data_IF_544130563508
#
_entry.id   IF_544130563508
#
_cell.length_a   1.000
_cell.length_b   1.000
_cell.length_c   1.000
_cell.angle_alpha   90.00
_cell.angle_beta   90.00
_cell.angle_gamma   90.00
#
_symmetry.space_group_name_H-M   'P 1'
#
loop_
_entity.id
_entity.type
_entity.pdbx_description
1 polymer ?
#
# COMPACT_ATOMS: atom_id res chain seq x y z
N UNK A 1 83.36 23.93 -28.59
CA UNK A 1 83.62 24.73 -27.49
C UNK A 1 82.99 24.30 -26.26
N UNK A 2 83.61 23.30 -25.10
CA UNK A 2 84.54 23.50 -24.26
C UNK A 2 84.69 24.78 -23.52
N UNK A 3 84.24 24.30 -22.09
CA UNK A 3 85.26 24.63 -21.05
C UNK A 3 84.55 25.96 -20.05
N UNK A 4 84.07 26.03 -19.11
CA UNK A 4 84.35 26.51 -17.65
C UNK A 4 83.49 26.08 -16.91
N UNK A 5 83.54 25.54 -16.01
CA UNK A 5 84.34 25.52 -14.40
C UNK A 5 83.30 26.51 -13.17
N UNK A 6 82.75 25.78 -12.34
CA UNK A 6 82.95 26.38 -11.12
C UNK A 6 82.25 25.84 -10.30
N UNK A 7 81.91 24.29 -9.87
CA UNK A 7 82.75 24.30 -8.10
C UNK A 7 82.16 25.17 -7.44
N UNK A 8 81.21 24.63 -6.42
CA UNK A 8 81.05 24.94 -4.87
C UNK A 8 80.31 23.74 -4.20
N UNK A 9 81.11 23.04 -3.55
CA UNK A 9 81.56 21.63 -2.68
C UNK A 9 80.86 22.45 -0.81
N UNK A 10 79.82 21.90 -0.66
CA UNK A 10 79.29 21.54 0.77
C UNK A 10 79.27 20.44 1.42
N UNK A 11 79.97 19.49 1.75
CA UNK A 11 79.68 18.31 2.48
C UNK A 11 78.48 19.19 3.81
N UNK A 12 78.05 18.36 4.48
CA UNK A 12 77.89 16.71 4.86
C UNK A 12 76.27 16.64 5.36
N UNK A 13 75.32 15.66 5.57
CA UNK A 13 75.18 15.14 6.58
C UNK A 13 74.62 13.71 6.06
N UNK A 14 74.37 12.66 6.59
CA UNK A 14 74.17 11.57 6.22
C UNK A 14 72.75 11.10 7.30
N UNK A 15 71.50 10.50 6.63
CA UNK A 15 70.87 10.04 7.44
C UNK A 15 70.36 8.56 6.87
N UNK A 16 70.51 7.73 6.36
CA UNK A 16 69.70 6.58 5.70
C UNK A 16 68.48 6.07 6.49
N UNK A 17 67.71 6.22 6.06
CA UNK A 17 66.62 5.26 6.40
C UNK A 17 65.96 4.80 5.19
N UNK A 18 66.15 3.54 4.61
CA UNK A 18 65.00 2.98 3.88
C UNK A 18 63.99 2.41 4.11
N UNK A 19 63.27 2.85 3.13
CA UNK A 19 62.23 3.01 3.34
C UNK A 19 61.23 2.52 1.52
N UNK A 20 60.88 1.44 1.18
CA UNK A 20 60.77 1.13 -0.34
C UNK A 20 59.35 1.62 -0.68
N UNK A 21 58.71 1.91 -1.78
CA UNK A 21 57.31 1.88 -2.28
C UNK A 21 56.86 3.23 -2.12
N UNK A 22 56.60 3.85 -3.39
CA UNK A 22 55.60 3.63 -4.62
C UNK A 22 54.64 4.68 -4.19
N UNK A 23 54.80 5.39 -5.47
CA UNK A 23 53.68 6.31 -6.17
C UNK A 23 52.73 7.13 -5.06
N UNK A 24 52.75 8.47 -4.75
CA UNK A 24 52.11 9.53 -4.21
C UNK A 24 50.79 9.56 -5.28
N UNK A 25 49.58 9.22 -4.90
CA UNK A 25 48.16 9.76 -5.35
C UNK A 25 48.11 10.73 -4.80
N UNK A 26 47.63 11.87 -5.46
CA UNK A 26 47.07 13.51 -4.82
C UNK A 26 45.79 13.18 -4.48
N UNK A 27 45.76 12.99 -3.35
CA UNK A 27 44.47 13.10 -2.15
C UNK A 27 43.39 14.40 -2.85
N UNK A 28 43.43 15.13 -4.08
CA UNK A 28 42.28 15.71 -3.78
C UNK A 28 41.26 16.01 -2.36
N UNK A 29 40.42 17.39 -1.55
CA UNK A 29 39.95 16.59 -0.37
C UNK A 29 38.96 16.41 -0.69
N UNK A 30 38.07 15.29 -0.56
CA UNK A 30 36.90 14.65 -0.20
C UNK A 30 35.60 15.85 -0.18
N UNK A 31 35.22 15.92 -0.84
CA UNK A 31 34.24 16.99 -0.46
C UNK A 31 33.12 16.19 0.53
N UNK A 32 32.92 16.44 1.80
CA UNK A 32 32.29 15.86 3.06
C UNK A 32 30.76 16.37 2.41
N UNK A 33 30.19 15.66 1.66
CA UNK A 33 28.57 15.67 1.85
C UNK A 33 28.17 16.07 3.23
N UNK A 34 27.56 17.09 3.17
CA UNK A 34 26.66 17.47 4.64
C UNK A 34 25.91 16.40 4.84
N UNK A 35 25.94 15.46 5.79
CA UNK A 35 24.94 15.14 6.12
C UNK A 35 23.65 15.87 6.78
N UNK A 36 22.69 15.63 5.80
CA UNK A 36 21.20 16.51 6.36
C UNK A 36 20.82 15.77 7.61
N UNK A 37 20.87 16.60 8.17
CA UNK A 37 20.76 16.79 9.74
C UNK A 37 19.05 17.10 9.78
N UNK A 38 18.57 15.91 10.11
CA UNK A 38 16.85 15.38 9.83
C UNK A 38 16.90 16.16 11.23
N UNK A 39 15.65 17.25 11.21
CA UNK A 39 15.54 18.14 12.10
C UNK A 39 14.46 17.61 13.25
N UNK A 40 13.58 15.97 12.42
CA UNK A 40 13.21 15.10 13.47
C UNK A 40 13.41 14.13 13.06
N UNK A 41 14.22 13.14 13.79
CA UNK A 41 13.91 11.56 13.82
C UNK A 41 13.19 10.78 13.34
N UNK A 42 12.39 10.36 12.05
CA UNK A 42 11.68 9.98 11.68
C UNK A 42 11.12 8.62 12.31
N UNK A 43 12.32 7.75 13.32
CA UNK A 43 12.38 6.31 13.83
C UNK A 43 11.43 7.61 15.53
N UNK A 44 11.68 8.63 15.62
CA UNK A 44 11.57 8.70 17.19
C UNK A 44 9.99 9.44 16.79
N UNK A 45 9.57 9.69 15.64
CA UNK A 45 8.26 10.67 15.46
C UNK A 45 7.40 9.20 15.36
N UNK A 46 8.02 7.78 14.81
CA UNK A 46 7.07 6.63 15.10
C UNK A 46 6.82 6.05 16.35
N UNK A 47 8.03 6.40 17.12
CA UNK A 47 7.92 5.77 18.90
C UNK A 47 6.77 6.66 19.46
N UNK A 48 6.95 7.83 19.51
CA UNK A 48 5.89 8.58 19.76
C UNK A 48 4.70 8.91 19.62
N UNK A 49 4.53 8.64 18.56
CA UNK A 49 2.87 8.86 17.71
C UNK A 49 2.19 7.95 17.01
N UNK A 50 3.37 6.94 16.19
CA UNK A 50 2.80 5.56 14.99
C UNK A 50 2.68 4.65 16.31
N UNK A 51 3.76 3.84 16.76
CA UNK A 51 3.86 2.88 17.45
C UNK A 51 2.32 2.83 18.77
N UNK A 52 2.23 3.49 19.99
CA UNK A 52 1.06 3.27 20.42
C UNK A 52 -0.24 3.07 19.67
N UNK A 53 -0.36 3.30 18.47
CA UNK A 53 -1.39 2.83 17.98
C UNK A 53 -1.63 1.97 16.97
N UNK A 54 0.00 0.71 17.53
CA UNK A 54 -0.21 -0.20 16.71
C UNK A 54 -0.10 -1.24 17.13
N UNK A 55 0.32 -0.94 18.49
CA UNK A 55 0.28 -1.94 19.92
C UNK A 55 -0.88 -2.84 20.34
N UNK A 56 -0.94 -3.98 20.72
CA UNK A 56 -1.59 -5.20 21.18
C UNK A 56 -3.19 -4.66 21.96
N UNK A 57 -3.12 -3.89 22.96
CA UNK A 57 -4.50 -3.36 23.67
C UNK A 57 -4.83 -2.17 22.63
N UNK A 58 -4.83 -1.56 21.94
CA UNK A 58 -5.04 -0.40 20.90
C UNK A 58 -5.43 -0.84 19.45
N UNK A 59 -4.66 -1.93 18.79
CA UNK A 59 -4.42 -2.51 17.39
C UNK A 59 -6.07 -3.05 17.23
N UNK A 60 -6.50 -4.17 18.33
CA UNK A 60 -7.69 -4.49 18.23
C UNK A 60 -8.70 -3.64 18.13
N UNK A 61 -9.16 -3.00 19.32
CA UNK A 61 -9.60 -1.54 19.09
C UNK A 61 -9.92 -0.61 18.20
N UNK A 62 -8.73 0.30 17.85
CA UNK A 62 -8.32 0.93 16.55
C UNK A 62 -8.99 0.69 15.75
N UNK A 63 -8.68 -0.83 15.05
CA UNK A 63 -9.06 -1.89 13.61
C UNK A 63 -10.55 -1.85 13.53
N UNK A 64 -11.42 -2.03 14.56
CA UNK A 64 -12.58 -2.33 14.84
C UNK A 64 -13.50 -0.71 14.22
N UNK A 65 -12.63 0.04 14.26
CA UNK A 65 -13.47 1.36 13.75
C UNK A 65 -12.75 2.54 12.88
N UNK A 66 -11.45 2.74 13.22
CA UNK A 66 -10.32 3.89 12.67
C UNK A 66 -10.13 3.62 11.25
N UNK A 67 -9.74 2.25 11.18
CA UNK A 67 -9.17 1.63 9.84
C UNK A 67 -10.14 1.03 8.53
N UNK A 68 -11.22 1.06 8.95
CA UNK A 68 -12.27 0.26 7.87
C UNK A 68 -11.34 -0.88 7.70
N UNK A 69 -11.62 -1.98 8.17
CA UNK A 69 -11.24 -3.29 7.36
C UNK A 69 -10.00 -2.98 7.41
N UNK A 70 -8.47 -2.23 8.01
CA UNK A 70 -7.10 -2.48 7.67
C UNK A 70 -6.83 -2.52 9.10
N UNK A 71 -6.15 -3.58 8.95
CA UNK A 71 -5.00 -4.37 10.03
C UNK A 71 -3.89 -3.88 10.19
N UNK A 72 -3.45 -2.67 10.54
CA UNK A 72 -2.07 -2.29 10.67
C UNK A 72 -1.24 -2.84 10.85
N UNK A 73 -1.40 -3.62 12.47
CA UNK A 73 -0.57 -4.65 12.55
C UNK A 73 0.24 -5.50 11.49
N UNK A 74 -0.82 -5.80 10.35
CA UNK A 74 -0.69 -6.12 9.03
C UNK A 74 1.23 -5.52 8.26
N UNK A 75 0.63 -4.33 8.57
CA UNK A 75 2.17 -3.40 8.01
C UNK A 75 3.20 -2.91 8.95
N UNK A 76 2.83 -3.00 10.42
CA UNK A 76 3.42 -2.64 11.16
C UNK A 76 5.11 -4.02 11.36
N UNK A 77 6.20 -3.53 11.33
CA UNK A 77 7.33 -4.45 10.96
C UNK A 77 8.39 -4.31 12.58
N UNK A 78 8.86 -4.71 12.73
CA UNK A 78 10.00 -5.31 14.04
C UNK A 78 10.85 -4.07 13.99
N UNK A 79 11.01 -3.27 13.04
CA UNK A 79 11.32 -1.44 12.87
C UNK A 79 10.57 -0.33 12.24
N UNK A 80 10.33 0.72 12.72
CA UNK A 80 10.07 1.68 11.83
C UNK A 80 10.53 1.91 10.90
N UNK A 81 11.78 1.88 10.18
CA UNK A 81 11.95 2.08 8.82
C UNK A 81 11.68 0.46 8.10
N UNK A 82 11.52 -0.21 8.33
CA UNK A 82 10.87 -1.61 8.00
C UNK A 82 9.36 -1.36 7.42
N UNK A 83 8.81 -0.73 8.97
CA UNK A 83 6.94 -0.34 8.77
C UNK A 83 6.65 0.74 7.84
N UNK A 84 8.33 1.47 7.56
CA UNK A 84 8.07 2.69 6.30
C UNK A 84 8.14 2.29 4.84
N UNK A 85 9.72 1.29 4.93
CA UNK A 85 9.59 0.46 3.84
C UNK A 85 8.26 -0.25 3.26
N UNK A 86 7.39 -1.33 3.91
CA UNK A 86 6.81 -1.63 3.62
C UNK A 86 5.53 -0.69 3.24
N UNK A 87 5.11 0.40 3.74
CA UNK A 87 4.14 1.04 3.26
C UNK A 87 4.65 1.91 2.19
N UNK A 88 5.44 2.24 2.02
CA UNK A 88 5.81 2.95 0.53
C UNK A 88 5.90 1.44 -0.76
N UNK A 89 6.32 0.25 -0.41
CA UNK A 89 6.54 -0.53 -1.52
C UNK A 89 4.73 -0.88 -2.21
N UNK A 90 3.97 -1.09 -0.43
CA UNK A 90 2.79 -1.45 -0.94
C UNK A 90 1.59 -0.09 -1.36
N UNK A 91 2.41 1.13 -1.93
CA UNK A 91 1.91 2.52 -2.11
C UNK A 91 0.82 2.65 -1.49
N UNK A 92 1.04 2.62 0.16
CA UNK A 92 0.33 3.21 0.87
C UNK A 92 0.61 4.36 1.42
N UNK A 93 1.60 4.40 1.27
CA UNK A 93 2.60 6.23 1.62
C UNK A 93 2.65 6.63 0.51
N UNK A 94 3.12 7.78 0.36
CA UNK A 94 3.22 8.46 -1.02
C UNK A 94 4.26 9.02 -0.58
N UNK A 95 5.75 9.48 -0.51
CA UNK A 95 6.83 10.17 -0.04
C UNK A 95 6.84 11.30 -0.63
N UNK A 96 6.75 11.37 -1.95
CA UNK A 96 6.68 12.81 -2.88
C UNK A 96 5.44 13.61 -2.51
N UNK A 97 4.43 13.29 -2.06
CA UNK A 97 3.05 14.19 -1.88
C UNK A 97 2.66 13.39 -0.83
N UNK A 98 3.15 13.58 0.87
CA UNK A 98 2.56 13.13 2.03
C UNK A 98 1.09 13.35 2.23
N UNK A 99 0.41 14.18 1.39
CA UNK A 99 -1.07 14.46 1.89
C UNK A 99 -1.62 13.36 1.02
N UNK A 100 -1.53 12.86 0.10
CA UNK A 100 -1.67 11.76 -0.84
C UNK A 100 -1.75 10.59 -0.52
N UNK A 101 -1.08 10.14 0.63
CA UNK A 101 -0.93 8.66 1.07
C UNK A 101 -2.56 8.36 1.54
N UNK A 102 -2.53 6.87 0.67
CA UNK A 102 -3.62 6.16 1.21
C UNK A 102 -3.76 5.86 2.37
N UNK A 103 -3.27 5.84 3.67
CA UNK A 103 -3.47 5.67 4.76
C UNK A 103 -3.80 6.75 5.51
N UNK A 104 -3.97 8.19 5.01
CA UNK A 104 -4.64 9.10 5.69
C UNK A 104 -6.25 9.09 4.83
N UNK A 105 -6.15 8.22 3.95
CA UNK A 105 -7.72 8.48 3.83
C UNK A 105 -8.41 7.32 4.07
N UNK A 106 -7.46 6.50 4.46
CA UNK A 106 -8.12 5.45 5.55
C UNK A 106 -8.54 5.66 6.67
N UNK A 107 -7.92 6.87 7.68
CA UNK A 107 -8.04 7.09 9.07
C UNK A 107 -8.95 8.26 8.49
N UNK A 108 -9.51 8.70 7.77
CA UNK A 108 -11.00 9.51 7.40
C UNK A 108 -11.76 8.84 7.30
N UNK A 109 -11.85 7.42 6.39
CA UNK A 109 -13.28 7.23 6.68
C UNK A 109 -14.04 6.58 8.02
N UNK A 110 -13.02 6.99 8.94
CA UNK A 110 -13.55 5.86 10.24
C UNK A 110 -14.75 7.39 10.35
N UNK A 111 -15.91 6.54 11.17
CA UNK A 111 -16.88 7.29 11.78
C UNK A 111 -17.25 7.88 12.84
N UNK A 112 -17.37 8.89 13.91
CA UNK A 112 -17.41 9.08 15.04
C UNK A 112 -18.84 8.01 15.85
N UNK A 113 -18.61 7.25 15.57
CA UNK A 113 -19.80 5.79 15.91
C UNK A 113 -19.74 5.91 17.51
N UNK A 114 -18.77 5.89 18.40
CA UNK A 114 -18.64 6.25 19.70
C UNK A 114 -17.91 7.30 20.77
N UNK A 115 -18.39 7.09 21.95
CA UNK A 115 -17.59 7.94 23.09
C UNK A 115 -15.93 7.99 22.44
N UNK A 116 -15.56 6.70 22.40
CA UNK A 116 -13.60 6.70 22.10
C UNK A 116 -13.78 7.02 20.69
N UNK A 117 -14.37 7.42 19.45
CA UNK A 117 -14.24 7.80 18.49
C UNK A 117 -14.60 8.67 18.18
N UNK A 118 -14.17 10.03 18.71
CA UNK A 118 -14.69 11.31 18.19
C UNK A 118 -13.80 11.69 16.80
N UNK A 119 -14.92 12.76 16.46
CA UNK A 119 -13.95 13.73 15.02
C UNK A 119 -12.48 13.98 15.55
N UNK A 120 -11.96 14.88 16.95
CA UNK A 120 -11.16 14.98 17.52
C UNK A 120 -9.91 13.88 17.28
N UNK A 121 -10.02 12.46 17.85
CA UNK A 121 -9.53 11.24 17.91
C UNK A 121 -8.92 10.90 16.20
N UNK A 122 -10.45 10.68 15.77
CA UNK A 122 -10.02 10.19 14.11
C UNK A 122 -8.81 11.83 13.30
N UNK A 123 -9.17 13.10 13.85
CA UNK A 123 -7.91 13.86 12.92
C UNK A 123 -6.56 14.18 13.73
N UNK A 124 -6.63 13.52 15.62
CA UNK A 124 -5.20 13.22 15.76
C UNK A 124 -4.61 12.35 15.17
N UNK A 125 -5.20 10.87 15.10
CA UNK A 125 -4.73 9.99 14.32
C UNK A 125 -3.72 10.16 13.13
N UNK A 126 -5.08 11.01 12.35
CA UNK A 126 -4.53 11.58 10.72
C UNK A 126 -3.07 12.07 10.51
N UNK A 127 -3.21 13.09 12.06
CA UNK A 127 -2.48 14.48 11.59
C UNK A 127 -1.28 13.42 12.39
N UNK A 128 -1.08 12.36 12.95
CA UNK A 128 -0.04 11.87 13.50
C UNK A 128 0.61 11.38 12.30
N UNK A 129 -0.01 10.37 11.70
CA UNK A 129 0.64 9.60 10.68
C UNK A 129 1.17 10.53 9.61
N UNK A 130 0.32 11.67 9.28
CA UNK A 130 0.65 12.61 8.10
C UNK A 130 2.09 13.32 8.48
N UNK A 131 2.31 13.59 10.10
CA UNK A 131 3.72 14.43 10.73
C UNK A 131 4.33 13.00 10.54
N UNK A 132 4.23 11.79 10.55
CA UNK A 132 5.17 11.04 10.44
C UNK A 132 5.85 10.78 9.12
N UNK A 133 4.71 10.70 8.20
CA UNK A 133 4.98 11.15 6.84
C UNK A 133 5.77 12.18 6.41
N UNK A 134 5.59 12.92 6.86
CA UNK A 134 5.98 14.40 6.44
C UNK A 134 7.86 14.29 7.02
N UNK A 135 7.67 13.90 7.86
CA UNK A 135 9.55 13.42 8.64
C UNK A 135 10.40 12.75 8.02
N UNK A 136 9.73 11.34 7.38
CA UNK A 136 10.68 10.35 6.63
C UNK A 136 10.46 11.40 5.31
N UNK A 137 9.58 11.45 4.49
CA UNK A 137 9.86 12.35 3.04
C UNK A 137 10.65 14.03 2.98
N UNK A 138 11.12 14.04 4.26
CA UNK A 138 11.90 15.05 4.39
C UNK A 138 13.78 14.79 5.00
N UNK A 139 13.51 13.35 5.35
CA UNK A 139 14.76 12.82 5.66
C UNK A 139 14.43 11.15 4.76
N UNK A 140 15.39 11.44 3.67
CA UNK A 140 15.15 9.57 3.09
C UNK A 140 15.84 9.37 3.16
N UNK A 141 17.34 9.79 3.74
CA UNK A 141 17.94 9.18 4.12
C UNK A 141 17.80 8.19 5.49
N UNK A 142 17.06 8.59 6.18
CA UNK A 142 16.97 7.72 7.68
C UNK A 142 16.64 6.77 7.51
N UNK A 143 16.05 5.69 6.45
CA UNK A 143 15.41 5.22 6.11
C UNK A 143 15.77 3.74 4.94
N UNK A 144 17.66 4.63 4.50
CA UNK A 144 17.69 4.30 3.22
C UNK A 144 18.32 2.83 2.86
N UNK A 145 17.80 2.32 2.03
CA UNK A 145 18.22 0.62 1.46
C UNK A 145 17.89 -0.17 2.55
N UNK A 146 16.51 0.04 3.29
CA UNK A 146 15.76 -0.72 3.67
C UNK A 146 14.48 -1.31 2.95
N UNK A 147 14.16 -2.59 3.12
CA UNK A 147 13.43 -2.72 1.71
C UNK A 147 12.64 -3.48 2.85
N UNK A 148 10.86 -3.82 2.59
CA UNK A 148 9.87 -4.32 3.32
C UNK A 148 10.20 -5.92 3.55
N UNK A 149 11.12 -6.39 2.78
CA UNK A 149 11.20 -7.52 2.87
C UNK A 149 10.01 -8.86 2.48
N UNK A 150 10.28 -9.92 2.65
CA UNK A 150 9.05 -10.96 2.16
C UNK A 150 7.80 -10.24 3.44
N UNK A 151 6.73 -10.22 2.70
CA UNK A 151 5.44 -10.00 3.03
C UNK A 151 5.13 -10.96 4.18
N UNK A 152 5.07 -10.59 5.55
CA UNK A 152 4.58 -11.70 6.19
C UNK A 152 2.69 -11.86 5.55
N UNK A 153 2.64 -13.10 5.40
CA UNK A 153 1.20 -13.69 4.80
C UNK A 153 0.67 -13.67 5.84
N UNK A 154 0.18 -13.07 6.84
CA UNK A 154 -1.16 -12.23 7.52
C UNK A 154 -2.34 -12.77 6.56
N UNK A 155 -3.17 -13.48 7.32
CA UNK A 155 -4.29 -14.41 6.81
C UNK A 155 -4.41 -14.34 5.18
N UNK A 156 -3.26 -14.89 4.31
CA UNK A 156 -3.32 -14.86 3.09
C UNK A 156 -4.66 -14.72 2.15
N UNK A 157 -5.11 -13.85 1.46
CA UNK A 157 -6.20 -13.70 0.81
C UNK A 157 -6.52 -14.93 -0.44
N UNK A 158 -4.94 -15.58 -0.49
CA UNK A 158 -4.07 -16.77 -1.59
C UNK A 158 -5.30 -17.93 -1.66
N UNK A 159 -6.58 -18.43 -0.43
CA UNK A 159 -6.85 -19.72 -0.81
C UNK A 159 -8.33 -19.38 -0.50
N UNK A 160 -8.76 -20.00 -2.13
CA UNK A 160 -10.46 -19.78 -2.37
C UNK A 160 -11.07 -21.44 -1.82
N UNK A 161 -10.27 -22.16 -1.30
CA UNK A 161 -10.36 -23.57 -0.72
C UNK A 161 -11.67 -23.70 0.26
N UNK A 162 -12.28 -22.76 1.09
CA UNK A 162 -13.50 -22.62 1.91
C UNK A 162 -14.40 -22.21 0.49
N UNK A 163 -15.46 -23.48 1.09
CA UNK A 163 -16.63 -23.36 0.42
C UNK A 163 -17.59 -22.00 0.15
N UNK A 164 -17.63 -21.94 -1.13
CA UNK A 164 -18.56 -20.78 -1.61
C UNK A 164 -19.62 -19.69 -0.79
N UNK A 165 -18.66 -18.30 -1.04
CA UNK A 165 -19.61 -17.96 0.39
C UNK A 165 -20.95 -18.19 -0.18
N UNK A 166 -22.02 -18.47 1.16
CA UNK A 166 -23.37 -18.62 0.64
C UNK A 166 -23.47 -16.63 0.93
N UNK A 167 -24.43 -16.98 0.12
CA UNK A 167 -24.96 -15.31 -0.12
C UNK A 167 -26.02 -15.71 1.02
N UNK A 168 -25.66 -13.57 2.30
CA UNK A 168 -26.60 -13.95 3.16
C UNK A 168 -28.03 -14.30 3.19
N UNK A 169 -28.28 -15.23 3.75
CA UNK A 169 -30.18 -15.59 4.01
C UNK A 169 -30.83 -14.38 4.50
N UNK A 170 -31.72 -13.44 3.30
CA UNK A 170 -32.96 -13.09 4.23
C UNK A 170 -32.49 -11.39 3.79
N UNK A 171 -33.07 -10.58 3.83
CA UNK A 171 -33.22 -8.96 3.66
C UNK A 171 -32.30 -8.61 5.04
N UNK A 172 -31.04 -8.04 4.57
CA UNK A 172 -30.21 -7.73 5.54
C UNK A 172 -30.26 -6.26 5.02
N UNK A 173 -30.75 -5.45 6.20
CA UNK A 173 -30.12 -3.75 5.35
C UNK A 173 -28.79 -3.54 5.47
N UNK A 174 -28.73 -2.87 4.30
CA UNK A 174 -27.54 -2.66 3.98
C UNK A 174 -27.37 -1.43 4.07
N UNK A 175 -26.56 -0.72 4.87
CA UNK A 175 -26.75 0.79 5.31
C UNK A 175 -25.53 1.37 4.36
N UNK A 176 -25.32 2.80 4.13
CA UNK A 176 -24.86 3.50 3.33
C UNK A 176 -23.12 4.31 3.33
N UNK A 177 -23.03 3.71 4.49
CA UNK A 177 -21.34 4.27 5.20
C UNK A 177 -20.78 3.74 4.32
N UNK A 178 -18.97 4.46 3.66
CA UNK A 178 -18.20 3.76 3.31
C UNK A 178 -17.82 2.52 3.38
N UNK A 179 -17.73 1.85 5.24
CA UNK A 179 -17.96 1.05 5.72
C UNK A 179 -18.71 -0.75 5.24
N UNK A 180 -20.30 -0.01 5.11
CA UNK A 180 -21.21 -0.93 4.35
C UNK A 180 -20.95 -1.25 3.52
N UNK A 181 -20.65 0.04 2.25
CA UNK A 181 -20.41 -0.36 1.01
C UNK A 181 -19.13 -1.04 0.90
N UNK A 182 -17.90 -1.10 1.51
CA UNK A 182 -16.80 -2.09 1.71
C UNK A 182 -17.34 -3.32 2.30
N UNK A 183 -18.07 -3.80 3.02
CA UNK A 183 -18.35 -4.64 3.75
C UNK A 183 -19.36 -5.66 2.69
N UNK A 184 -20.00 -4.79 2.36
CA UNK A 184 -21.19 -5.47 1.08
C UNK A 184 -20.39 -6.12 -0.15
N UNK A 185 -19.28 -5.15 -0.73
CA UNK A 185 -18.06 -5.32 -1.41
C UNK A 185 -17.93 -6.45 -1.38
N UNK A 186 -17.28 -6.88 -0.32
CA UNK A 186 -16.24 -7.75 0.56
C UNK A 186 -16.95 -9.43 0.30
N UNK A 187 -18.27 -9.15 0.66
CA UNK A 187 -18.73 -10.54 0.64
C UNK A 187 -19.94 -11.07 -0.30
N UNK A 188 -20.06 -9.78 -1.59
CA UNK A 188 -20.95 -9.97 -2.62
C UNK A 188 -19.81 -10.30 -3.80
N UNK A 189 -18.81 -9.74 -4.17
CA UNK A 189 -18.04 -9.49 -5.20
C UNK A 189 -16.45 -9.78 -4.74
N UNK A 190 -15.77 -9.56 -3.74
CA UNK A 190 -14.53 -9.90 -3.59
C UNK A 190 -14.24 -11.27 -3.10
N UNK A 191 -15.38 -11.79 -1.98
CA UNK A 191 -15.57 -13.40 -1.40
C UNK A 191 -15.13 -14.38 -2.90
N UNK A 192 -15.65 -13.85 -4.25
CA UNK A 192 -15.52 -14.72 -5.27
C UNK A 192 -14.19 -14.45 -6.11
N UNK A 193 -13.16 -13.54 -5.89
CA UNK A 193 -12.54 -13.22 -6.63
C UNK A 193 -11.06 -14.17 -6.93
N UNK A 194 -11.28 -15.42 -6.49
CA UNK A 194 -10.51 -16.30 -7.41
C UNK A 194 -11.22 -16.82 -8.13
N UNK A 195 -12.31 -16.62 -9.08
CA UNK A 195 -12.86 -17.12 -10.46
C UNK A 195 -12.42 -16.03 -11.36
N UNK A 196 -11.85 -14.63 -11.10
CA UNK A 196 -11.35 -13.61 -11.56
C UNK A 196 -9.70 -13.57 -12.04
N UNK A 197 -9.28 -14.33 -10.77
CA UNK A 197 -7.81 -14.96 -10.98
C UNK A 197 -7.70 -16.38 -12.19
N UNK A 198 -6.53 -15.98 -12.78
CA UNK A 198 -5.15 -15.19 -12.88
C UNK A 198 -5.16 -13.31 -13.30
N UNK A 199 -6.60 -13.23 -14.06
CA UNK A 199 -6.10 -12.14 -15.21
C UNK A 199 -6.39 -10.58 -13.95
N UNK A 200 -7.18 -10.60 -12.98
CA UNK A 200 -7.20 -8.94 -12.60
C UNK A 200 -6.50 -9.11 -11.41
N UNK A 201 -5.87 -9.76 -10.95
CA UNK A 201 -4.71 -9.58 -9.60
C UNK A 201 -3.48 -8.69 -9.64
N UNK A 202 -3.38 -7.74 -9.32
CA UNK A 202 -2.61 -6.45 -9.57
C UNK A 202 -0.81 -7.02 -8.99
N UNK A 203 -1.16 -8.71 -8.09
CA UNK A 203 0.94 -8.92 -8.59
C UNK A 203 0.80 -10.30 -9.78
N UNK A 204 0.03 -10.26 -10.57
CA UNK A 204 -0.21 -11.16 -11.58
C UNK A 204 0.05 -10.71 -12.80
N UNK A 205 1.97 -10.72 -12.59
CA UNK A 205 3.03 -10.58 -13.31
C UNK A 205 2.52 -10.70 -15.05
N UNK A 206 2.31 -12.34 -15.29
CA UNK A 206 1.66 -12.75 -16.72
C UNK A 206 0.29 -12.79 -17.38
N UNK A 207 -0.13 -12.01 -16.67
CA UNK A 207 -1.92 -12.09 -16.78
C UNK A 207 -1.97 -10.94 -18.06
N UNK A 208 -2.40 -10.78 -19.04
CA UNK A 208 -2.76 -10.03 -19.93
C UNK A 208 -2.97 -8.69 -19.85
N UNK A 209 -2.32 -7.84 -20.68
CA UNK A 209 -2.09 -6.07 -20.32
C UNK A 209 -3.46 -5.29 -20.32
N UNK A 210 -4.79 -5.78 -21.44
CA UNK A 210 -5.39 -5.47 -21.34
C UNK A 210 -6.79 -6.16 -20.35
N UNK A 211 -6.53 -6.61 -19.50
CA UNK A 211 -7.14 -7.09 -18.81
C UNK A 211 -6.98 -5.84 -17.29
N UNK A 212 -7.82 -5.37 -16.75
CA UNK A 212 -7.54 -4.18 -15.75
C UNK A 212 -7.14 -4.95 -14.49
N UNK A 213 -6.28 -4.04 -13.94
CA UNK A 213 -6.11 -4.60 -12.16
C UNK A 213 -6.52 -4.45 -11.36
N UNK A 214 -7.84 -4.95 -11.40
CA UNK A 214 -8.56 -4.45 -10.20
C UNK A 214 -8.86 -4.94 -9.04
N UNK A 215 -7.85 -6.11 -9.16
CA UNK A 215 -8.19 -6.78 -7.61
C UNK A 215 -6.71 -7.11 -6.55
N UNK A 216 -6.93 -6.40 -5.57
CA UNK A 216 -5.39 -6.23 -5.09
C UNK A 216 -5.61 -7.40 -3.98
N UNK A 217 -4.04 -8.06 -3.84
CA UNK A 217 -3.88 -8.73 -2.33
C UNK A 217 -3.16 -8.14 -1.47
N UNK A 218 -2.84 -7.01 -1.53
CA UNK A 218 -2.22 -5.87 -0.84
C UNK A 218 -2.67 -6.37 0.63
N UNK A 219 -2.13 -6.20 1.54
CA UNK A 219 -2.72 -6.83 2.94
C UNK A 219 -3.73 -7.71 3.47
N UNK A 220 -4.30 -7.29 4.11
CA UNK A 220 -5.80 -9.05 4.18
C UNK A 220 -6.72 -8.72 3.84
N UNK A 221 -7.63 -9.21 3.63
CA UNK A 221 -8.89 -9.49 2.77
C UNK A 221 -9.58 -8.34 2.99
N UNK A 222 -9.59 -7.59 4.39
CA UNK A 222 -10.98 -6.39 4.07
C UNK A 222 -9.72 -5.58 3.26
N UNK A 223 -8.96 -5.25 3.53
CA UNK A 223 -7.16 -4.06 3.07
C UNK A 223 -7.87 -4.12 1.22
N UNK A 224 -7.12 -5.83 0.74
CA UNK A 224 -7.59 -6.08 -0.68
C UNK A 224 -9.07 -6.05 -1.71
N UNK A 225 -9.88 -6.06 -0.62
CA UNK A 225 -11.07 -6.12 -1.05
C UNK A 225 -11.74 -3.89 -1.24
N UNK A 226 -11.44 -3.53 -0.15
CA UNK A 226 -11.63 -2.19 -0.17
C UNK A 226 -11.11 -1.54 -1.12
N UNK A 227 -9.66 -1.85 -1.17
CA UNK A 227 -8.61 -1.30 -2.66
C UNK A 227 -9.49 -1.94 -3.74
N UNK A 228 -10.13 -2.78 -3.99
CA UNK A 228 -10.61 -3.72 -5.30
C UNK A 228 -11.69 -3.11 -5.80
N UNK A 229 -12.29 -2.44 -4.06
CA UNK A 229 -13.63 -1.73 -4.50
C UNK A 229 -13.33 -0.29 -5.20
N UNK A 230 -12.48 0.63 -4.84
CA UNK A 230 -12.19 1.92 -5.15
C UNK A 230 -11.35 1.54 -6.29
N UNK A 231 -10.94 0.50 -7.38
CA UNK A 231 -10.45 0.52 -8.36
C UNK A 231 -11.52 -0.08 -9.48
N UNK A 232 -12.54 -0.68 -9.19
CA UNK A 232 -13.70 -1.06 -9.59
C UNK A 232 -14.72 -0.27 -10.15
N UNK A 233 -14.76 1.39 -8.93
CA UNK A 233 -15.31 2.51 -8.99
C UNK A 233 -14.32 3.55 -9.97
N UNK A 234 -13.21 3.65 -10.02
CA UNK A 234 -12.39 4.29 -10.65
C UNK A 234 -12.23 3.67 -12.03
N UNK A 235 -12.29 2.73 -12.46
CA UNK A 235 -12.60 2.25 -13.70
C UNK A 235 -13.98 1.96 -14.47
N UNK A 236 -14.85 2.44 -13.63
CA UNK A 236 -15.95 2.85 -14.07
C UNK A 236 -16.75 1.73 -14.43
N UNK A 237 -16.49 0.07 -13.46
CA UNK A 237 -16.72 -1.32 -13.92
C UNK A 237 -18.34 -0.93 -13.38
N UNK A 238 -19.03 -0.64 -12.41
CA UNK A 238 -20.02 -0.42 -11.94
C UNK A 238 -20.84 0.91 -12.34
N UNK A 239 -22.22 0.44 -13.43
CA UNK A 239 -22.75 1.31 -14.01
C UNK A 239 -24.13 1.89 -12.65
N UNK A 240 -24.21 3.32 -12.46
CA UNK A 240 -24.88 3.75 -11.32
C UNK A 240 -26.08 4.11 -11.51
N UNK A 241 -26.56 4.23 -13.54
CA UNK A 241 -27.44 4.23 -13.15
C UNK A 241 -28.23 3.10 -13.91
N UNK A 242 -27.73 1.98 -14.30
CA UNK A 242 -28.70 0.86 -14.70
C UNK A 242 -27.64 -0.25 -14.03
N UNK A 243 -28.00 -0.91 -12.68
CA UNK A 243 -27.08 -1.83 -11.73
C UNK A 243 -26.59 -3.06 -13.11
N UNK A 244 -27.45 -3.52 -13.38
CA UNK A 244 -27.50 -4.91 -14.37
C UNK A 244 -26.25 -4.67 -16.08
N UNK A 245 -26.19 -3.02 -15.86
CA UNK A 245 -25.22 -3.16 -16.94
C UNK A 245 -23.63 -3.10 -16.67
N UNK A 246 -23.46 -2.88 -15.66
CA UNK A 246 -22.17 -2.69 -14.81
C UNK A 246 -21.05 -3.78 -15.23
N UNK A 247 -20.10 -3.45 -16.02
CA UNK A 247 -18.87 -4.33 -16.56
C UNK A 247 -18.91 -5.43 -15.46
N UNK A 248 -19.20 -5.18 -14.16
CA UNK A 248 -18.59 -5.85 -13.39
C UNK A 248 -19.45 -7.23 -13.50
N UNK A 249 -20.58 -6.84 -13.25
CA UNK A 249 -21.46 -7.88 -13.43
C UNK A 249 -21.61 -8.48 -15.22
N UNK A 250 -21.44 -7.55 -16.59
CA UNK A 250 -21.46 -8.37 -17.44
C UNK A 250 -20.31 -9.13 -17.80
N UNK A 251 -19.39 -8.63 -17.88
CA UNK A 251 -17.76 -9.18 -18.30
C UNK A 251 -18.16 -10.58 -17.97
N UNK A 252 -18.10 -11.21 -16.68
CA UNK A 252 -18.06 -12.32 -15.98
C UNK A 252 -19.64 -12.74 -16.46
N UNK A 253 -21.07 -12.98 -16.88
CA UNK A 253 -21.93 -13.45 -17.36
C UNK A 253 -21.40 -14.20 -18.72
N UNK A 254 -22.07 -15.28 -18.77
CA UNK A 254 -22.12 -15.55 -20.62
C UNK A 254 -23.40 -15.19 -21.39
N UNK A 255 -22.36 -14.95 -22.45
CA UNK A 255 -23.30 -14.15 -23.90
C UNK A 255 -24.34 -14.22 -23.95
N UNK A 256 -24.77 -15.91 -23.99
CA UNK A 256 -25.98 -16.18 -23.77
C UNK A 256 -27.25 -15.97 -22.89
N UNK A 257 -26.49 -15.47 -21.43
CA UNK A 257 -27.14 -15.15 -20.99
C UNK A 257 -27.56 -13.06 -20.76
N UNK A 258 -26.68 -12.75 -21.81
CA UNK A 258 -27.09 -11.45 -21.95
C UNK A 258 -25.41 -10.73 -21.45
N UNK A 259 -24.46 -11.52 -21.29
CA UNK A 259 -23.23 -10.60 -21.24
C UNK A 259 -22.55 -10.39 -22.20
N UNK A 260 -21.50 -9.82 -21.73
CA UNK A 260 -20.31 -9.08 -22.91
C UNK A 260 -19.17 -10.15 -22.81
N UNK A 261 -18.61 -9.47 -24.11
CA UNK A 261 -17.44 -10.58 -24.52
C UNK A 261 -16.28 -10.02 -23.21
N UNK A 262 -15.30 -11.28 -23.05
CA UNK A 262 -14.67 -11.13 -21.82
C UNK A 262 -13.56 -11.96 -22.25
N UNK A 263 -12.48 -11.48 -22.39
CA UNK A 263 -11.21 -12.28 -22.93
C UNK A 263 -10.60 -13.54 -22.09
N UNK A 264 -11.14 -13.29 -20.86
CA UNK A 264 -10.90 -14.60 -19.80
C UNK A 264 -12.01 -15.83 -20.18
N UNK A 265 -13.14 -15.50 -21.09
CA UNK A 265 -13.89 -16.50 -21.20
C UNK A 265 -15.35 -16.14 -19.53
N UNK A 266 -16.21 -17.12 -19.78
CA UNK A 266 -17.62 -16.52 -18.86
C UNK A 266 -16.88 -17.39 -17.89
N UNK A 267 -17.76 -16.67 -16.33
CA UNK A 267 -17.11 -17.16 -15.56
C UNK A 267 -18.50 -17.33 -14.43
N UNK A 268 -19.92 -16.70 -15.49
CA UNK A 268 -21.24 -16.82 -14.11
C UNK A 268 -22.12 -17.52 -15.35
N UNK A 269 -22.86 -17.65 -15.09
CA UNK A 269 -24.47 -17.91 -15.85
C UNK A 269 -25.67 -17.14 -15.12
N UNK A 270 -27.01 -16.64 -15.86
CA UNK A 270 -27.66 -15.88 -15.00
C UNK A 270 -28.34 -16.86 -13.66
N UNK A 271 -28.23 -18.45 -13.54
CA UNK A 271 -28.06 -19.01 -12.42
C UNK A 271 -26.90 -19.24 -11.44
N UNK A 272 -26.14 -18.96 -11.44
CA UNK A 272 -24.75 -18.63 -11.04
C UNK A 272 -25.00 -17.47 -9.57
N UNK A 273 -24.74 -18.46 -8.52
CA UNK A 273 -25.06 -17.41 -7.06
C UNK A 273 -24.20 -16.61 -7.44
N UNK A 274 -22.81 -16.47 -7.69
CA UNK A 274 -21.44 -15.29 -7.93
C UNK A 274 -22.69 -13.94 -8.77
N UNK A 275 -23.50 -14.33 -9.95
CA UNK A 275 -24.15 -13.63 -10.64
C UNK A 275 -25.24 -12.64 -9.92
N UNK A 276 -25.62 -13.36 -9.14
CA UNK A 276 -26.57 -12.88 -8.31
C UNK A 276 -26.30 -11.78 -7.39
N UNK A 277 -24.72 -12.00 -6.49
CA UNK A 277 -24.14 -11.83 -5.37
C UNK A 277 -23.80 -10.34 -6.37
N UNK A 278 -22.99 -10.51 -7.38
CA UNK A 278 -22.63 -9.15 -8.06
C UNK A 278 -23.57 -7.95 -8.60
N UNK A 279 -24.39 -8.59 -8.81
CA UNK A 279 -25.50 -7.49 -9.24
C UNK A 279 -26.42 -7.02 -7.86
N UNK A 280 -26.31 -7.82 -6.84
CA UNK A 280 -26.59 -7.63 -5.06
C UNK A 280 -25.86 -6.03 -4.97
N UNK A 281 -24.38 -5.90 -5.13
CA UNK A 281 -23.63 -5.38 -4.39
C UNK A 281 -23.95 -3.95 -5.60
N UNK A 282 -23.83 -3.92 -7.17
CA UNK A 282 -24.10 -3.14 -7.79
C UNK A 282 -25.63 -2.44 -7.78
N UNK A 283 -26.42 -3.00 -7.39
CA UNK A 283 -27.55 -2.74 -6.76
C UNK A 283 -27.31 -1.65 -6.02
N UNK A 284 -27.09 -2.58 -4.85
CA UNK A 284 -26.63 -1.66 -3.22
C UNK A 284 -26.00 -0.11 -3.65
N UNK A 285 -25.21 -0.75 -4.58
CA UNK A 285 -24.05 0.47 -4.74
C UNK A 285 -24.59 1.81 -4.94
N UNK A 286 -25.63 1.16 -6.43
CA UNK A 286 -26.59 2.70 -7.19
C UNK A 286 -27.62 3.41 -5.87
N UNK A 287 -28.21 2.36 -4.92
CA UNK A 287 -29.14 2.89 -4.12
C UNK A 287 -28.23 3.43 -2.71
N UNK A 288 -27.37 3.48 -2.79
CA UNK A 288 -26.47 4.42 -2.07
C UNK A 288 -25.43 6.03 -2.29
N UNK A 289 -25.21 5.49 -3.87
CA UNK A 289 -24.71 6.84 -4.66
C UNK A 289 -25.55 7.64 -5.48
N UNK A 290 -26.79 7.51 -5.18
CA UNK A 290 -27.75 7.91 -6.68
C UNK A 290 -28.51 8.91 -5.78
N UNK A 291 -28.36 10.75 -6.77
CA UNK A 291 -28.42 11.77 -5.82
C UNK A 291 -30.17 11.95 -5.87
#
# INVERSE_FOLDING_TARGET
MKARHSSWVLLLASLAAAGSASCGDGDAPAQAVAAVECEVEPTQAFHERIEPLLTDTRSSTCNQCHLSGVDLSVFARETPCKTWACLVEQDLVNPAAPDSSRILSWIERAQPDSELITTEVIAAERDAFKAWIEANAQCPSACAGVTCGELDAGPTCLNPEHEPPQAPEGDVELGCSDKELEQAFYDDVYSWRGRCFPCHYDTEKKADPTAPRWLSVVGNCATGSAASLKRAIGLGLIDTEDPSQSLLVLKPLDVAGGGVTHGGGSKFTLSDPAYASFLRFATHYKECVAP
#
